data_IF_857165937854
#
_entry.id   IF_857165937854
#
_cell.length_a   1.000
_cell.length_b   1.000
_cell.length_c   1.000
_cell.angle_alpha   90.00
_cell.angle_beta   90.00
_cell.angle_gamma   90.00
#
_symmetry.space_group_name_H-M   'P 1'
#
loop_
_entity.id
_entity.type
_entity.pdbx_description
1 polymer ?
#
# COMPACT_ATOMS: atom_id res chain seq x y z
N UNK A 1 -13.52 13.43 -16.07
CA UNK A 1 -11.95 14.00 -16.16
C UNK A 1 -11.23 13.67 -14.85
N UNK A 2 -9.56 12.99 -15.19
CA UNK A 2 -9.17 12.56 -13.85
C UNK A 2 -8.84 14.01 -13.69
N UNK A 3 -9.22 14.01 -12.23
CA UNK A 3 -8.59 15.10 -11.43
C UNK A 3 -7.27 15.25 -11.13
N UNK A 4 -6.36 16.51 -11.23
CA UNK A 4 -5.16 16.02 -10.54
C UNK A 4 -4.96 15.50 -9.35
N UNK A 5 -5.42 15.72 -8.25
CA UNK A 5 -5.66 15.21 -6.85
C UNK A 5 -5.78 13.20 -7.01
N UNK A 6 -6.46 13.00 -7.67
CA UNK A 6 -5.93 11.33 -8.49
C UNK A 6 -4.73 10.69 -8.89
N UNK A 7 -4.62 11.63 -9.66
CA UNK A 7 -3.02 11.46 -9.45
C UNK A 7 -1.91 11.51 -8.46
N UNK A 8 -1.63 12.28 -7.98
CA UNK A 8 -1.16 12.63 -6.92
C UNK A 8 -1.51 11.55 -5.59
N UNK A 9 -2.84 11.20 -5.23
CA UNK A 9 -3.20 9.54 -4.60
C UNK A 9 -2.57 8.46 -5.15
N UNK A 10 -2.78 8.64 -6.77
CA UNK A 10 -2.15 6.77 -7.55
C UNK A 10 -0.31 7.11 -7.12
N UNK A 11 0.53 8.17 -7.54
CA UNK A 11 1.88 8.44 -6.84
C UNK A 11 2.15 8.08 -5.67
N UNK A 12 0.93 8.23 -4.66
CA UNK A 12 1.55 8.42 -3.57
C UNK A 12 1.41 6.58 -3.47
N UNK A 13 0.36 6.11 -3.13
CA UNK A 13 -0.12 4.61 -3.45
C UNK A 13 1.15 3.76 -4.06
N UNK A 14 1.74 3.98 -4.98
CA UNK A 14 2.80 3.32 -5.93
C UNK A 14 3.78 3.19 -4.56
N UNK A 15 4.30 4.59 -4.31
CA UNK A 15 5.39 4.79 -3.79
C UNK A 15 5.39 3.90 -2.09
N UNK A 16 4.43 4.14 -1.45
CA UNK A 16 3.87 2.79 -0.03
C UNK A 16 4.05 1.60 -0.88
N UNK A 17 3.72 0.97 -1.86
CA UNK A 17 3.56 -0.41 -2.55
C UNK A 17 5.11 -0.61 -2.66
N UNK A 18 6.14 0.44 -2.92
CA UNK A 18 7.38 -0.03 -3.10
C UNK A 18 8.22 -0.06 -1.51
N UNK A 19 8.25 0.79 -0.86
CA UNK A 19 8.38 0.83 0.22
C UNK A 19 8.23 -0.20 0.74
N UNK A 20 6.90 -0.89 0.91
CA UNK A 20 6.32 -1.92 2.01
C UNK A 20 6.76 -3.27 1.65
N UNK A 21 7.14 -3.63 -0.36
CA UNK A 21 7.65 -4.44 -0.85
C UNK A 21 9.09 -4.88 -0.63
N UNK A 22 9.46 -3.71 -0.56
CA UNK A 22 11.33 -3.54 -0.24
C UNK A 22 11.25 -3.97 1.62
N UNK A 23 10.84 -3.11 1.78
CA UNK A 23 10.78 -3.34 3.58
C UNK A 23 10.55 -5.07 3.67
N UNK A 24 9.23 -5.46 3.24
CA UNK A 24 8.59 -7.16 3.38
C UNK A 24 10.27 -7.93 3.29
N UNK A 25 10.84 -7.69 2.09
CA UNK A 25 12.03 -8.54 1.35
C UNK A 25 12.77 -8.35 2.40
N UNK A 26 12.83 -7.52 2.76
CA UNK A 26 14.10 -7.37 3.97
C UNK A 26 13.41 -8.40 5.40
N UNK A 27 12.87 -7.95 5.78
CA UNK A 27 11.94 -8.67 7.18
C UNK A 27 12.02 -10.40 6.86
N UNK A 28 11.49 -10.80 5.57
CA UNK A 28 11.61 -12.21 5.33
C UNK A 28 13.22 -12.57 4.91
N UNK A 29 14.28 -11.84 4.77
CA UNK A 29 15.72 -12.24 4.71
C UNK A 29 16.63 -12.25 6.19
N UNK A 30 15.87 -11.10 7.42
CA UNK A 30 16.28 -11.52 8.68
C UNK A 30 15.43 -12.71 9.61
N UNK A 31 14.83 -13.80 8.96
CA UNK A 31 13.92 -14.83 9.40
C UNK A 31 12.97 -14.39 10.15
N UNK A 32 12.50 -13.36 10.25
CA UNK A 32 11.47 -12.73 11.38
C UNK A 32 10.11 -12.19 10.73
N UNK A 33 9.40 -13.83 10.34
CA UNK A 33 8.35 -13.86 9.19
C UNK A 33 7.00 -13.53 9.76
N UNK A 34 7.13 -13.14 11.41
CA UNK A 34 6.07 -12.49 11.83
C UNK A 34 5.59 -11.11 11.45
N UNK A 35 7.03 -10.16 11.57
CA UNK A 35 7.44 -9.32 11.21
C UNK A 35 6.90 -8.71 9.97
N UNK A 36 7.11 -9.93 8.78
CA UNK A 36 6.96 -9.68 7.39
C UNK A 36 5.28 -9.86 7.15
N UNK A 37 4.82 -10.74 8.03
CA UNK A 37 3.45 -10.80 7.88
C UNK A 37 2.68 -9.69 8.21
N UNK A 38 3.32 -9.31 9.51
CA UNK A 38 2.15 -7.68 9.68
C UNK A 38 2.47 -6.34 9.35
N UNK A 39 3.95 -6.33 8.13
CA UNK A 39 3.74 -5.16 7.76
C UNK A 39 3.16 -5.64 6.12
N UNK A 40 2.95 -7.07 5.38
CA UNK A 40 2.09 -7.15 4.38
C UNK A 40 0.64 -6.82 4.73
N UNK A 41 0.18 -7.16 6.31
CA UNK A 41 -1.48 -6.53 6.49
C UNK A 41 -1.68 -5.78 6.56
N UNK A 42 -0.49 -4.00 7.04
CA UNK A 42 -0.47 -3.51 7.37
C UNK A 42 -0.42 -2.47 5.65
N UNK A 43 0.23 -2.62 4.88
CA UNK A 43 0.28 -2.34 3.80
C UNK A 43 -1.17 -2.53 3.00
N UNK A 44 -1.41 -3.79 2.75
CA UNK A 44 -2.61 -3.97 2.49
C UNK A 44 -3.83 -3.56 2.60
N UNK A 45 -3.87 -3.33 3.91
CA UNK A 45 -4.74 -2.09 4.88
C UNK A 45 -4.53 -0.66 3.96
N UNK A 46 -3.32 -0.14 4.07
CA UNK A 46 -3.00 1.03 3.85
C UNK A 46 -3.24 1.24 2.24
N UNK A 47 -3.05 0.37 0.95
CA UNK A 47 -3.79 0.48 -0.58
C UNK A 47 -5.23 0.00 -0.73
N UNK A 48 -5.61 -0.53 0.28
CA UNK A 48 -7.25 -1.55 0.12
C UNK A 48 -8.03 -0.11 0.64
N UNK A 49 -8.20 0.59 1.85
CA UNK A 49 -8.81 1.37 1.88
C UNK A 49 -9.17 2.62 1.46
N UNK A 50 -8.17 3.16 0.84
CA UNK A 50 -8.25 4.20 0.26
C UNK A 50 -8.99 3.93 -1.35
N UNK A 51 -8.61 2.51 -1.95
CA UNK A 51 -9.23 2.10 -3.35
C UNK A 51 -10.50 2.17 -3.19
N UNK A 52 -10.85 1.29 -2.08
CA UNK A 52 -12.03 1.40 -1.71
C UNK A 52 -13.27 2.74 -1.58
N UNK A 53 -12.11 3.61 -0.92
CA UNK A 53 -13.20 4.60 -0.70
C UNK A 53 -13.47 5.53 -1.92
N UNK A 54 -11.87 5.19 -2.61
CA UNK A 54 -12.25 5.80 -4.34
C UNK A 54 -13.07 4.76 -5.47
N UNK A 55 -13.69 3.92 -4.83
CA UNK A 55 -14.31 3.31 -6.21
C UNK A 55 -15.73 2.71 -5.74
N UNK A 56 -15.95 2.68 -4.17
CA UNK A 56 -17.29 2.01 -3.78
C UNK A 56 -17.75 3.64 -2.66
N UNK A 57 -17.29 4.30 -2.69
CA UNK A 57 -17.88 5.10 -2.09
C UNK A 57 -18.40 6.68 -2.88
N UNK A 58 -17.27 6.68 -4.27
CA UNK A 58 -17.82 7.49 -4.83
C UNK A 58 -18.42 7.23 -5.97
N UNK A 59 -18.69 5.92 -6.40
CA UNK A 59 -19.24 5.17 -7.65
C UNK A 59 -20.58 5.09 -7.67
#
# INVERSE_FOLDING_TARGET
MITTDRIFILILLLWIAAYVISFGIWTWKRKNKLGAAMVFLVALVTVVLPLYALFVREG
#
